data_IF_576249516265
#
_entry.id   IF_576249516265
#
_cell.length_a   1.000
_cell.length_b   1.000
_cell.length_c   1.000
_cell.angle_alpha   90.00
_cell.angle_beta   90.00
_cell.angle_gamma   90.00
#
_symmetry.space_group_name_H-M   'P 1'
#
loop_
_entity.id
_entity.type
_entity.pdbx_description
1 polymer ?
#
# COMPACT_ATOMS: atom_id res chain seq x y z
N UNK A 1 -1.57 -6.55 2.46
CA UNK A 1 -2.65 -6.12 3.51
C UNK A 1 -3.93 -6.27 2.69
N UNK A 2 -4.70 -7.48 3.56
CA UNK A 2 -6.12 -7.68 3.58
C UNK A 2 -6.90 -7.03 4.05
N UNK A 3 -6.79 -5.60 4.33
CA UNK A 3 -7.33 -4.97 5.37
C UNK A 3 -8.57 -4.44 4.57
N UNK A 4 -10.11 -4.78 5.55
CA UNK A 4 -11.10 -4.38 5.10
C UNK A 4 -10.85 -2.26 4.56
N UNK A 5 -11.67 -1.82 3.76
CA UNK A 5 -12.06 -0.55 4.14
C UNK A 5 -13.48 -0.05 3.75
N UNK A 6 -13.89 0.80 5.36
CA UNK A 6 -15.19 0.96 4.67
C UNK A 6 -15.26 2.34 3.80
N UNK A 7 -16.13 2.18 3.12
CA UNK A 7 -16.85 3.43 2.68
C UNK A 7 -16.70 5.08 3.01
N UNK A 8 -17.67 4.47 4.28
CA UNK A 8 -17.98 5.29 5.35
C UNK A 8 -17.96 6.09 5.99
N UNK A 9 -16.10 5.88 6.62
CA UNK A 9 -15.30 5.89 7.45
C UNK A 9 -15.80 5.45 9.20
N UNK A 10 -16.88 4.82 8.96
CA UNK A 10 -17.01 4.26 10.40
C UNK A 10 -16.43 3.21 10.63
N UNK A 11 -15.89 3.25 12.45
CA UNK A 11 -15.23 2.59 12.80
C UNK A 11 -15.59 0.83 12.79
N UNK A 12 -14.86 0.09 12.31
CA UNK A 12 -15.42 -1.23 12.21
C UNK A 12 -14.43 -1.97 13.50
N UNK A 13 -14.98 -2.20 14.35
CA UNK A 13 -14.01 -3.17 15.47
C UNK A 13 -12.91 -4.32 15.17
N UNK A 14 -13.61 -4.89 14.11
CA UNK A 14 -13.25 -5.96 12.93
C UNK A 14 -11.25 -4.94 12.45
N UNK A 15 -11.31 -4.19 12.82
CA UNK A 15 -9.81 -3.22 12.64
C UNK A 15 -8.67 -3.98 13.29
N UNK A 16 -9.06 -4.12 14.18
CA UNK A 16 -8.10 -4.70 15.54
C UNK A 16 -7.91 -6.13 14.93
N UNK A 17 -8.34 -6.86 14.39
CA UNK A 17 -7.77 -8.18 13.44
C UNK A 17 -6.56 -8.04 12.68
N UNK A 18 -6.56 -7.39 12.06
CA UNK A 18 -5.53 -6.62 10.89
C UNK A 18 -3.96 -6.19 11.30
N UNK A 19 -3.80 -6.03 12.98
CA UNK A 19 -2.53 -5.10 13.50
C UNK A 19 -1.34 -5.56 12.72
N UNK A 20 -1.40 -7.19 12.23
CA UNK A 20 -0.28 -7.47 11.63
C UNK A 20 -0.31 -7.14 9.64
N UNK A 21 -1.87 -6.68 9.40
CA UNK A 21 -2.22 -6.06 7.93
C UNK A 21 -3.06 -7.21 7.32
N UNK A 22 -2.33 -8.20 7.77
CA UNK A 22 -3.01 -10.17 6.95
C UNK A 22 -3.58 -11.13 8.39
N UNK A 23 -5.36 -11.11 7.07
CA UNK A 23 -6.00 -12.16 7.66
C UNK A 23 -5.90 -13.57 7.00
N UNK A 24 -5.72 -14.86 7.27
CA UNK A 24 -5.78 -15.61 6.52
C UNK A 24 -7.02 -16.37 5.49
N UNK A 25 -8.35 -16.08 6.73
CA UNK A 25 -9.44 -15.69 6.16
C UNK A 25 -10.29 -15.09 4.54
N UNK A 26 -8.90 -13.89 4.40
CA UNK A 26 -9.47 -12.96 3.36
C UNK A 26 -9.08 -13.58 1.97
N UNK A 27 -10.07 -13.00 1.50
CA UNK A 27 -9.71 -13.37 -0.45
C UNK A 27 -9.39 -12.05 -1.09
N UNK A 28 -9.02 -11.00 -0.37
CA UNK A 28 -8.41 -9.87 -1.13
C UNK A 28 -7.56 -9.41 -0.55
N UNK A 29 -6.81 -8.82 -1.58
CA UNK A 29 -5.13 -7.91 -1.13
C UNK A 29 -5.85 -6.68 -1.44
N UNK A 30 -5.08 -5.87 -0.57
CA UNK A 30 -5.33 -4.11 -0.96
C UNK A 30 -3.96 -3.38 -1.72
N UNK A 31 -2.62 -4.29 -1.07
CA UNK A 31 -1.07 -3.87 -1.47
C UNK A 31 -0.35 -4.20 -0.36
N UNK A 32 0.58 -3.48 -0.36
CA UNK A 32 1.99 -4.27 0.47
C UNK A 32 2.25 -3.23 1.34
N UNK A 33 2.03 -3.15 2.61
CA UNK A 33 2.55 -1.86 3.28
C UNK A 33 3.43 -2.46 4.54
N UNK A 34 4.55 -1.60 4.98
CA UNK A 34 5.94 -1.62 5.07
C UNK A 34 5.88 -1.56 6.76
N UNK A 35 4.97 -0.89 7.67
CA UNK A 35 5.31 -0.76 8.75
C UNK A 35 3.52 -1.66 9.36
N UNK A 36 3.65 -2.89 10.50
CA UNK A 36 2.82 -3.71 11.29
C UNK A 36 3.05 -3.91 12.75
N UNK A 37 2.70 -3.98 13.43
CA UNK A 37 2.45 -4.44 14.54
C UNK A 37 2.47 -6.30 14.34
N UNK A 38 3.14 -6.42 15.79
CA UNK A 38 3.36 -8.51 15.29
C UNK A 38 1.93 -8.84 16.27
N UNK A 39 1.42 -9.44 16.03
CA UNK A 39 -0.14 -10.33 16.66
C UNK A 39 -1.31 -9.02 16.80
N UNK A 40 -1.81 -9.62 18.07
CA UNK A 40 -2.94 -8.28 18.63
C UNK A 40 -2.58 -7.13 19.04
N UNK A 41 -3.12 -6.00 18.67
CA UNK A 41 -2.94 -4.87 19.11
C UNK A 41 -3.65 -3.61 18.80
N UNK A 42 -2.58 -2.62 18.37
CA UNK A 42 -2.98 -1.51 17.94
C UNK A 42 -3.78 -1.39 16.63
N UNK A 43 -4.54 -0.60 15.86
CA UNK A 43 -4.83 -0.68 14.52
C UNK A 43 -4.27 0.51 14.02
N UNK A 44 -3.06 0.86 14.57
CA UNK A 44 -2.15 2.33 13.83
C UNK A 44 -1.38 1.67 12.95
N UNK A 45 -0.55 2.46 11.76
CA UNK A 45 0.86 1.53 11.21
C UNK A 45 -0.29 1.26 9.84
N UNK A 46 0.27 0.69 9.06
CA UNK A 46 0.07 0.37 7.70
C UNK A 46 0.82 1.32 6.49
N UNK A 47 1.95 1.57 6.82
CA UNK A 47 2.36 3.09 6.50
C UNK A 47 2.92 2.55 4.68
N UNK A 48 2.97 3.17 3.89
CA UNK A 48 3.72 3.29 3.00
C UNK A 48 2.75 2.35 2.02
N UNK A 49 2.03 2.01 1.66
CA UNK A 49 1.37 0.98 0.95
C UNK A 49 1.85 1.12 -0.95
N UNK A 50 2.38 -0.05 -1.56
CA UNK A 50 2.65 -0.28 -2.30
C UNK A 50 1.66 -1.37 -3.32
N UNK A 51 1.32 -1.31 -4.26
CA UNK A 51 -0.06 -2.06 -5.37
C UNK A 51 0.62 -2.16 -6.43
N UNK A 52 1.29 -3.30 -7.10
CA UNK A 52 0.99 -3.42 -8.56
C UNK A 52 0.36 -3.65 -9.59
N UNK A 53 0.13 -3.13 -10.30
CA UNK A 53 -1.22 -3.53 -11.06
C UNK A 53 -0.91 -3.78 -12.90
N UNK A 54 -1.75 -3.54 -13.47
CA UNK A 54 -1.85 -3.45 -15.15
C UNK A 54 -3.09 -3.26 -15.72
N UNK A 55 -2.96 -2.24 -16.80
CA UNK A 55 -4.38 -1.92 -17.89
C UNK A 55 -4.85 -0.55 -16.97
N UNK A 56 -5.65 -0.42 -16.61
CA UNK A 56 -6.68 1.39 -16.44
C UNK A 56 -6.14 1.76 -15.02
N UNK A 57 -5.05 2.29 -14.68
CA UNK A 57 -4.79 2.94 -13.22
C UNK A 57 -5.90 3.26 -12.26
N UNK A 58 -6.41 2.91 -10.82
CA UNK A 58 -7.81 3.01 -10.17
C UNK A 58 -7.25 3.55 -8.89
N UNK A 59 -7.47 4.83 -8.44
CA UNK A 59 -6.38 5.08 -7.11
C UNK A 59 -7.53 5.56 -5.95
N UNK A 60 -8.59 4.76 -6.19
CA UNK A 60 -9.41 3.80 -4.79
C UNK A 60 -9.27 2.75 -4.53
N UNK A 61 -8.97 2.46 -2.67
CA UNK A 61 -8.70 1.02 -3.21
C UNK A 61 -9.68 -0.05 -2.72
N UNK A 62 -11.15 0.28 -3.55
CA UNK A 62 -12.30 -1.02 -3.43
C UNK A 62 -12.46 -1.54 -1.95
N UNK A 63 -13.37 -1.99 -2.16
CA UNK A 63 -13.75 -2.76 -0.75
C UNK A 63 -13.53 -4.34 -0.89
N UNK A 64 -13.70 -5.43 0.25
CA UNK A 64 -13.25 -6.18 0.17
C UNK A 64 -14.73 -6.94 -0.83
N UNK A 65 -15.88 -6.65 -0.64
CA UNK A 65 -17.16 -7.04 -1.21
C UNK A 65 -17.19 -6.36 -2.89
N UNK A 66 -16.49 -5.78 -3.05
CA UNK A 66 -16.12 -5.24 -4.61
C UNK A 66 -14.75 -4.59 -4.57
N UNK A 67 -14.13 -5.61 -4.97
CA UNK A 67 -12.41 -4.97 -5.47
C UNK A 67 -12.44 -4.48 -6.39
N UNK A 68 -13.33 -4.45 -7.43
CA UNK A 68 -13.02 -4.55 -8.82
C UNK A 68 -13.19 -3.17 -9.03
N UNK A 69 -13.91 -2.46 -7.82
CA UNK A 69 -14.36 -1.06 -7.60
C UNK A 69 -12.86 0.17 -7.44
N UNK A 70 -12.04 -0.27 -7.57
CA UNK A 70 -10.38 -0.28 -6.71
C UNK A 70 -9.55 -0.46 -7.58
N UNK A 71 -8.27 -0.46 -7.23
CA UNK A 71 -7.00 -1.39 -6.94
C UNK A 71 -6.99 -2.85 -6.75
N UNK A 72 -7.79 -2.82 -5.62
CA UNK A 72 -7.60 -4.36 -4.99
C UNK A 72 -7.96 -5.73 -5.65
N UNK A 73 -6.98 -6.72 -5.11
CA UNK A 73 -6.92 -7.47 -5.87
C UNK A 73 -7.38 -8.95 -5.17
N UNK A 74 -8.22 -9.57 -5.44
CA UNK A 74 -8.42 -10.93 -5.59
C UNK A 74 -7.55 -12.00 -5.35
N UNK A 75 -7.15 -12.98 -4.38
CA UNK A 75 -5.92 -13.88 -4.55
C UNK A 75 -6.58 -15.27 -4.07
N UNK A 76 -5.73 -16.29 -3.88
CA UNK A 76 -6.01 -17.59 -3.82
C UNK A 76 -4.65 -18.59 -2.90
N UNK A 77 -5.19 -18.97 -1.84
CA UNK A 77 -3.95 -19.04 -1.11
C UNK A 77 -3.36 -20.50 -1.97
N UNK A 78 -3.95 -21.27 -2.87
CA UNK A 78 -3.25 -21.84 -3.61
C UNK A 78 -2.25 -21.47 -4.45
N UNK A 79 -2.08 -20.61 -4.60
CA UNK A 79 -0.72 -19.05 -5.60
C UNK A 79 -0.33 -18.52 -4.62
N UNK A 80 -0.35 -18.87 -3.19
CA UNK A 80 0.34 -18.04 -2.41
C UNK A 80 1.38 -19.00 -1.34
N UNK A 81 2.35 -18.51 -1.13
CA UNK A 81 3.32 -19.00 -0.07
C UNK A 81 3.99 -17.36 0.82
N UNK A 82 3.75 -18.46 2.01
CA UNK A 82 4.89 -17.80 2.71
C UNK A 82 5.16 -19.08 3.93
N UNK A 83 6.59 -18.09 4.27
CA UNK A 83 7.52 -19.20 5.01
C UNK A 83 8.45 -18.01 5.71
N UNK A 84 9.76 -17.74 6.69
CA UNK A 84 10.29 -16.75 7.79
C UNK A 84 10.69 -16.46 6.60
N UNK A 85 10.89 -14.62 6.42
CA UNK A 85 11.65 -13.83 5.88
C UNK A 85 11.19 -14.12 4.22
N UNK A 86 10.21 -14.55 4.22
CA UNK A 86 9.94 -14.63 2.51
C UNK A 86 8.39 -14.76 2.19
N UNK A 87 7.45 -14.22 1.56
CA UNK A 87 6.32 -13.93 0.94
C UNK A 87 5.85 -14.21 -0.27
N UNK A 88 5.28 -14.61 -1.04
CA UNK A 88 4.85 -15.02 -2.79
C UNK A 88 3.14 -15.14 -2.69
N UNK A 89 2.80 -14.32 -3.32
CA UNK A 89 1.45 -14.27 -3.88
C UNK A 89 1.49 -13.62 -5.31
N UNK A 90 0.13 -14.52 -6.32
CA UNK A 90 -0.58 -14.02 -7.51
C UNK A 90 -1.67 -12.93 -7.23
N UNK A 91 -1.77 -12.08 -7.49
CA UNK A 91 -2.98 -10.93 -7.77
C UNK A 91 -3.49 -11.11 -8.87
N UNK A 92 -4.77 -12.23 -8.82
CA UNK A 92 -5.35 -12.48 -9.82
C UNK A 92 -6.11 -11.71 -10.57
N UNK A 93 -6.66 -10.47 -10.61
CA UNK A 93 -6.91 -9.22 -11.16
C UNK A 93 -6.02 -8.48 -12.49
N UNK A 94 -4.91 -8.97 -12.13
CA UNK A 94 -3.62 -8.24 -12.44
C UNK A 94 -2.00 -8.61 -13.40
N UNK A 95 -2.85 -10.52 -12.79
CA UNK A 95 -2.00 -11.46 -12.95
C UNK A 95 -0.98 -11.16 -12.75
N UNK A 96 -0.39 -10.46 -11.31
CA UNK A 96 1.12 -10.26 -11.29
C UNK A 96 1.36 -11.00 -9.85
N UNK A 97 2.80 -11.72 -9.81
CA UNK A 97 3.72 -12.29 -9.14
C UNK A 97 3.92 -11.76 -8.52
N UNK A 98 3.87 -11.27 -7.16
CA UNK A 98 4.32 -10.29 -5.84
C UNK A 98 5.23 -11.11 -5.37
N UNK A 99 6.30 -10.93 -4.97
CA UNK A 99 7.53 -11.72 -4.13
C UNK A 99 7.92 -10.43 -3.18
N UNK A 100 8.08 -10.64 -1.89
CA UNK A 100 8.56 -10.14 -0.78
C UNK A 100 9.72 -10.81 0.31
N UNK A 101 10.46 -10.01 0.63
CA UNK A 101 11.46 -10.41 1.55
C UNK A 101 12.07 -8.79 2.31
N UNK A 102 12.41 -8.84 3.51
CA UNK A 102 13.04 -7.83 4.70
C UNK A 102 14.22 -8.26 5.32
N UNK A 103 14.80 -6.91 5.22
CA UNK A 103 15.81 -6.89 6.39
C UNK A 103 15.42 -5.91 7.72
N UNK A 104 16.13 -5.41 8.56
CA UNK A 104 15.68 -4.43 9.90
C UNK A 104 14.68 -3.48 9.51
N UNK A 105 15.44 -2.75 8.16
CA UNK A 105 14.77 -1.44 7.68
C UNK A 105 14.77 -1.10 6.45
N UNK A 106 14.77 -2.58 5.43
CA UNK A 106 14.28 -2.74 3.88
C UNK A 106 13.57 -3.49 3.87
N UNK A 107 12.03 -3.26 3.26
CA UNK A 107 11.59 -4.14 2.76
C UNK A 107 11.97 -4.07 0.81
N UNK A 108 12.58 -5.23 0.25
CA UNK A 108 12.04 -5.74 -0.84
C UNK A 108 10.90 -6.47 -1.84
N UNK A 109 10.62 -5.64 -2.87
CA UNK A 109 9.93 -6.52 -3.24
C UNK A 109 10.11 -7.25 -4.88
N UNK A 110 9.38 -8.19 -5.51
CA UNK A 110 9.94 -8.18 -6.71
C UNK A 110 8.51 -8.37 -7.43
N UNK A 111 8.29 -7.87 -8.54
CA UNK A 111 6.76 -8.18 -9.22
C UNK A 111 7.62 -8.52 -10.16
N UNK A 112 6.87 -9.49 -10.85
CA UNK A 112 6.65 -9.97 -12.28
C UNK A 112 5.38 -9.84 -13.12
N UNK A 113 5.52 -8.96 -13.63
CA UNK A 113 4.21 -9.11 -14.60
C UNK A 113 4.03 -9.60 -15.77
N UNK A 114 2.90 -9.39 -16.24
CA UNK A 114 2.35 -10.18 -17.40
C UNK A 114 3.09 -9.40 -18.76
N UNK A 115 2.81 -10.00 -19.90
CA UNK A 115 3.36 -8.84 -21.17
C UNK A 115 2.65 -7.53 -21.20
N UNK A 116 3.79 -6.09 -21.21
CA UNK A 116 2.70 -5.27 -21.39
C UNK A 116 3.08 -4.00 -20.56
N UNK A 117 2.58 -3.13 -20.28
CA UNK A 117 2.88 -2.18 -19.39
C UNK A 117 2.60 -2.48 -18.00
N UNK A 118 3.21 -2.37 -16.99
CA UNK A 118 3.03 -2.70 -15.32
C UNK A 118 3.24 -1.28 -14.85
N UNK A 119 2.05 -1.07 -13.78
CA UNK A 119 2.22 0.42 -12.75
C UNK A 119 2.67 0.04 -11.78
N UNK A 120 2.61 0.76 -11.08
CA UNK A 120 3.07 0.84 -9.34
C UNK A 120 2.12 1.93 -8.69
N UNK A 121 1.09 1.44 -7.90
CA UNK A 121 0.61 2.83 -7.14
C UNK A 121 1.41 2.65 -5.51
N UNK A 122 1.34 4.18 -5.46
CA UNK A 122 2.09 4.11 -3.73
C UNK A 122 1.04 5.18 -3.05
N UNK A 123 0.34 4.77 -2.18
CA UNK A 123 -0.58 5.03 -1.43
C UNK A 123 -0.01 5.45 -0.01
N UNK A 124 0.19 6.68 -0.02
CA UNK A 124 0.24 7.47 1.38
C UNK A 124 -0.76 7.43 2.59
N UNK A 125 -2.13 7.24 1.71
CA UNK A 125 -3.34 7.45 2.67
C UNK A 125 -4.06 6.14 2.99
N UNK A 126 -3.47 4.67 2.94
CA UNK A 126 -3.70 3.85 3.31
C UNK A 126 -2.89 3.52 4.97
N UNK A 127 -3.91 2.92 5.63
CA UNK A 127 -3.31 2.56 6.99
C UNK A 127 -4.45 1.41 7.52
N UNK A 128 -4.00 0.90 8.48
CA UNK A 128 -4.64 -0.28 9.14
C UNK A 128 -6.18 0.11 9.58
N UNK A 129 -6.27 1.22 10.07
CA UNK A 129 -7.50 2.19 10.38
C UNK A 129 -7.51 3.55 9.90
N UNK A 130 -8.55 3.76 9.20
CA UNK A 130 -8.33 5.18 8.48
C UNK A 130 -9.73 5.65 8.18
N UNK A 131 -9.30 6.81 9.00
CA UNK A 131 -10.31 7.81 8.93
C UNK A 131 -10.13 9.52 8.67
N UNK A 132 -10.95 10.36 8.58
CA UNK A 132 -10.57 11.61 7.88
C UNK A 132 -9.97 12.46 8.67
N UNK A 133 -8.87 13.04 8.15
CA UNK A 133 -7.50 13.38 8.94
C UNK A 133 -6.45 12.56 9.38
N UNK A 134 -6.66 10.87 9.46
CA UNK A 134 -5.97 10.53 9.89
C UNK A 134 -4.47 10.58 9.04
N UNK A 135 -4.00 10.83 8.21
CA UNK A 135 -2.93 11.30 7.41
C UNK A 135 -3.06 13.11 6.97
N UNK A 136 -1.80 13.46 8.12
CA UNK A 136 -2.04 14.79 8.81
C UNK A 136 -1.47 15.69 7.01
N UNK A 137 -0.19 14.99 7.23
CA UNK A 137 1.12 15.31 6.13
C UNK A 137 1.39 14.22 5.48
N UNK A 138 1.65 14.40 3.65
CA UNK A 138 2.46 13.32 3.36
C UNK A 138 3.28 14.09 1.76
N UNK A 139 4.28 13.79 1.74
CA UNK A 139 4.71 14.46 0.17
C UNK A 139 5.45 13.07 -0.64
N UNK A 140 6.09 13.55 -1.57
CA UNK A 140 7.08 12.34 -2.42
C UNK A 140 8.02 13.86 -3.77
N UNK A 141 9.32 13.05 -3.95
CA UNK A 141 10.00 13.70 -5.04
C UNK A 141 10.41 12.61 -5.65
N UNK A 142 10.16 13.11 -7.05
CA UNK A 142 11.09 11.78 -7.68
C UNK A 142 12.23 12.55 -7.91
N UNK A 143 13.32 11.33 -7.48
CA UNK A 143 15.00 12.19 -7.28
C UNK A 143 15.60 12.17 -8.25
N UNK A 144 15.07 10.60 -9.25
CA UNK A 144 15.38 10.10 -10.67
C UNK A 144 14.76 9.44 -11.21
N UNK A 145 14.91 9.00 -12.12
CA UNK A 145 14.16 7.82 -13.06
C UNK A 145 14.10 6.73 -12.20
N UNK A 146 14.91 6.29 -11.43
CA UNK A 146 14.95 4.98 -10.45
C UNK A 146 14.63 5.66 -8.86
N UNK A 147 14.58 6.26 -8.85
CA UNK A 147 14.31 6.87 -7.12
C UNK A 147 13.55 7.68 -6.59
N UNK A 148 12.46 7.26 -5.97
CA UNK A 148 11.35 7.67 -5.14
C UNK A 148 11.90 8.37 -3.70
N UNK A 149 11.79 9.22 -3.23
CA UNK A 149 11.92 10.11 -1.39
C UNK A 149 10.19 10.06 -1.08
N UNK A 150 10.21 10.06 0.00
CA UNK A 150 8.99 10.85 0.65
C UNK A 150 8.93 10.86 2.30
N UNK A 151 7.70 11.33 2.13
CA UNK A 151 7.34 11.03 4.07
C UNK A 151 5.38 10.88 3.80
N UNK A 152 5.72 10.57 5.02
CA UNK A 152 4.21 10.45 5.65
C UNK A 152 3.99 10.30 7.31
N UNK A 153 3.09 11.71 7.37
CA UNK A 153 2.92 12.40 8.49
C UNK A 153 1.67 12.12 9.08
N UNK A 154 0.79 11.11 10.38
CA UNK A 154 0.06 10.91 10.65
C UNK A 154 -0.33 10.28 12.20
N UNK A 155 -1.75 10.85 12.55
CA UNK A 155 -2.16 11.07 13.85
C UNK A 155 -2.71 9.58 14.10
N UNK A 156 -2.82 9.27 15.51
CA UNK A 156 -2.97 8.13 15.69
C UNK A 156 -3.32 7.68 17.76
N UNK A 157 -2.51 6.48 17.89
CA UNK A 157 -1.44 6.51 19.43
C UNK A 157 -0.98 7.66 19.52
N UNK A 158 -0.13 7.31 18.37
CA UNK A 158 1.04 8.87 18.89
C UNK A 158 -0.37 10.01 17.97
N UNK A 159 0.27 10.76 18.77
CA UNK A 159 -0.30 12.40 18.22
C UNK A 159 0.23 12.89 16.95
N UNK A 160 1.97 12.03 16.26
CA UNK A 160 2.02 12.52 15.71
C UNK A 160 3.15 11.33 15.61
N UNK A 161 3.10 10.61 14.15
CA UNK A 161 4.01 9.46 14.01
C UNK A 161 4.90 9.99 12.31
N UNK A 162 5.86 10.30 12.28
CA UNK A 162 6.75 10.61 10.83
C UNK A 162 7.52 9.67 10.75
N UNK A 163 7.36 9.36 9.85
CA UNK A 163 7.94 8.20 8.99
C UNK A 163 8.70 8.80 7.26
N UNK A 164 10.32 8.77 7.05
CA UNK A 164 10.54 9.06 5.80
C UNK A 164 11.14 7.70 5.16
N UNK A 165 10.96 7.41 3.36
CA UNK A 165 10.90 6.64 2.93
C UNK A 165 11.83 7.01 1.70
N UNK A 166 12.32 5.75 1.34
CA UNK A 166 13.11 6.03 0.12
C UNK A 166 12.89 4.54 -1.03
N UNK A 167 12.39 4.86 -2.38
CA UNK A 167 12.05 3.85 -2.84
C UNK A 167 12.96 4.00 -4.12
N UNK A 168 13.98 2.81 -4.10
CA UNK A 168 14.80 2.30 -5.24
C UNK A 168 13.81 1.17 -6.17
N UNK A 169 14.03 1.81 -7.71
CA UNK A 169 13.81 0.80 -8.61
C UNK A 169 14.50 0.19 -9.47
N UNK A 170 14.38 -0.79 -10.06
CA UNK A 170 15.73 -1.60 -10.92
C UNK A 170 15.03 -1.44 -12.19
N UNK A 171 14.01 -0.84 -12.57
CA UNK A 171 13.85 -0.05 -14.07
C UNK A 171 13.25 1.40 -13.93
N UNK A 172 13.15 1.65 -15.06
CA UNK A 172 13.61 3.59 -15.25
C UNK A 172 11.91 3.84 -14.78
N UNK A 173 11.51 4.64 -14.24
CA UNK A 173 9.98 4.96 -14.18
C UNK A 173 9.79 5.77 -15.43
N UNK A 174 8.90 5.12 -16.28
CA UNK A 174 8.54 5.95 -17.76
C UNK A 174 7.40 6.79 -17.58
N UNK A 175 6.72 7.24 -16.65
CA UNK A 175 5.65 7.98 -16.77
C UNK A 175 4.84 7.67 -15.11
N UNK A 176 4.90 9.51 -14.38
CA UNK A 176 4.06 9.07 -12.83
C UNK A 176 2.98 10.36 -12.59
N UNK A 177 1.93 10.27 -12.02
CA UNK A 177 0.75 11.19 -11.39
C UNK A 177 1.18 11.16 -10.65
N UNK A 178 0.28 12.10 -9.87
CA UNK A 178 -0.16 12.44 -8.28
C UNK A 178 -1.35 12.87 -7.84
N UNK A 179 -2.57 12.36 -7.43
CA UNK A 179 -3.48 12.61 -6.68
C UNK A 179 -3.13 13.45 -5.72
N UNK A 180 -3.25 14.25 -5.57
CA UNK A 180 -3.42 14.73 -4.36
C UNK A 180 -4.74 15.16 -3.98
N UNK A 181 -4.87 14.35 -2.66
CA UNK A 181 -5.92 14.64 -1.86
C UNK A 181 -6.36 15.14 -0.67
N UNK A 182 -5.30 16.13 -0.57
CA UNK A 182 -5.62 17.20 0.80
C UNK A 182 -6.19 18.38 0.04
N UNK A 183 -7.01 18.95 0.74
CA UNK A 183 -7.59 20.22 0.17
C UNK A 183 -6.85 21.56 0.56
N UNK A 184 -5.11 21.04 0.73
CA UNK A 184 -4.05 22.01 0.80
C UNK A 184 -3.02 21.47 -0.56
N UNK A 185 -3.33 22.24 -1.50
CA UNK A 185 -2.43 22.38 -2.61
C UNK A 185 -1.17 23.01 -2.56
N UNK A 186 0.32 22.39 -1.90
CA UNK A 186 1.41 22.51 -2.21
C UNK A 186 2.18 22.52 -3.40
N UNK A 187 1.61 23.64 -4.52
CA UNK A 187 2.16 23.75 -5.85
C UNK A 187 4.00 23.90 -5.58
N UNK A 188 4.30 22.33 -5.75
CA UNK A 188 5.54 22.25 -6.38
C UNK A 188 5.83 23.37 -7.77
N UNK A 189 6.62 24.69 -7.43
CA UNK A 189 7.19 24.93 -8.55
C UNK A 189 8.29 24.22 -9.55
N UNK A 190 8.07 23.89 -10.28
CA UNK A 190 9.04 23.84 -11.44
C UNK A 190 10.17 24.81 -11.68
N UNK A 191 11.48 24.35 -11.14
CA UNK A 191 12.18 24.52 -11.48
C UNK A 191 13.45 23.93 -12.67
#
# INVERSE_FOLDING_TARGET
DTIPHSVDGVYQKEVYKYCAGYQYDDTTIVGFSHTHFSGTGHSDLGDILLMPTTGKIQLNPGTKSNPTLGYRSTFRHENETASPGYYSVLLDEYQVKAELTTTERVGVHRYTYPKGEGNLILDLNHGIYNYDGKTLWSGICVESDTLVTGFRMTNGWARMNLIYFAISFSHPILRYESKDTSKRSLRSEER
#
